data_IF_966066582796
#
_entry.id   IF_966066582796
#
_cell.length_a   1.000
_cell.length_b   1.000
_cell.length_c   1.000
_cell.angle_alpha   90.00
_cell.angle_beta   90.00
_cell.angle_gamma   90.00
#
_symmetry.space_group_name_H-M   'P 1'
#
loop_
_entity.id
_entity.type
_entity.pdbx_description
1 polymer ?
#
# COMPACT_ATOMS: atom_id res chain seq x y z
N UNK A 1 -5.05 1.35 7.91
CA UNK A 1 -5.56 -0.26 7.38
C UNK A 1 -4.65 -1.65 6.96
N UNK A 2 -4.06 -0.86 5.94
CA UNK A 2 -3.05 -1.16 4.81
C UNK A 2 -1.98 -0.47 4.16
N UNK A 3 -0.91 -0.48 4.05
CA UNK A 3 -0.07 0.54 3.00
C UNK A 3 0.89 -0.49 2.09
N UNK A 4 1.32 0.65 1.51
CA UNK A 4 2.85 0.15 0.94
C UNK A 4 3.40 1.48 0.36
N UNK A 5 4.44 1.33 0.43
CA UNK A 5 5.63 2.50 0.07
C UNK A 5 6.15 2.09 -1.16
N UNK A 6 6.39 2.55 -2.76
CA UNK A 6 6.44 2.38 -3.45
C UNK A 6 8.02 3.31 -3.62
N UNK A 7 8.94 3.36 -4.62
CA UNK A 7 9.59 4.09 -4.75
C UNK A 7 9.48 5.38 -5.15
N UNK A 8 8.43 5.49 -6.33
CA UNK A 8 7.81 6.68 -7.08
C UNK A 8 6.46 6.77 -6.41
N UNK A 9 5.60 6.09 -5.49
CA UNK A 9 4.38 6.36 -5.21
C UNK A 9 4.09 5.44 -3.86
N UNK A 10 2.68 5.83 -3.22
CA UNK A 10 2.19 5.56 -2.07
C UNK A 10 1.15 4.79 -2.22
N UNK A 11 0.66 3.84 -1.91
CA UNK A 11 -0.76 3.30 -1.87
C UNK A 11 -1.13 3.04 -0.29
N UNK A 12 -2.11 3.62 0.20
CA UNK A 12 -2.66 3.74 1.24
C UNK A 12 -4.32 3.34 1.44
N UNK A 13 -4.67 2.27 2.10
CA UNK A 13 -5.97 1.96 2.29
C UNK A 13 -6.50 2.48 3.86
N UNK A 14 -7.32 3.50 4.11
CA UNK A 14 -7.56 4.41 5.28
C UNK A 14 -9.31 4.19 4.87
N UNK A 15 -9.45 4.27 6.59
CA UNK A 15 -10.80 4.26 6.96
C UNK A 15 -11.02 5.68 7.45
N UNK A 16 -11.97 6.52 7.32
CA UNK A 16 -12.25 7.76 8.05
C UNK A 16 -13.05 7.48 9.08
N UNK A 17 -12.34 7.92 10.48
CA UNK A 17 -13.01 7.82 12.02
C UNK A 17 -14.02 8.96 11.91
N UNK A 18 -13.99 10.32 11.43
CA UNK A 18 -14.61 11.48 11.51
C UNK A 18 -13.82 12.26 10.37
N UNK A 19 -15.10 13.49 10.36
CA UNK A 19 -15.49 13.97 9.17
C UNK A 19 -13.75 14.95 9.32
N UNK A 20 -13.66 15.18 7.73
CA UNK A 20 -12.49 15.36 7.35
C UNK A 20 -11.12 14.76 7.79
N UNK A 21 -10.83 13.55 8.63
CA UNK A 21 -10.09 12.96 8.94
C UNK A 21 -8.50 12.43 8.07
N UNK A 22 -9.30 11.79 6.54
CA UNK A 22 -7.99 11.44 5.73
C UNK A 22 -7.65 12.39 4.98
N UNK A 23 -8.55 13.81 4.63
CA UNK A 23 -8.00 15.03 4.75
C UNK A 23 -6.79 15.74 5.38
N UNK A 24 -7.04 15.84 6.33
CA UNK A 24 -5.98 16.18 7.57
C UNK A 24 -5.27 15.08 7.27
N UNK A 25 -5.03 13.97 7.90
CA UNK A 25 -4.20 12.88 7.80
C UNK A 25 -2.67 13.07 6.32
N UNK A 26 -3.74 12.63 5.75
CA UNK A 26 -2.99 13.07 4.03
C UNK A 26 -1.83 14.54 3.98
N UNK A 27 -2.96 15.60 4.81
CA UNK A 27 -2.05 16.81 4.21
C UNK A 27 -0.78 16.72 5.27
N UNK A 28 -0.84 16.40 6.35
CA UNK A 28 0.04 16.07 7.63
C UNK A 28 1.51 15.63 6.95
N UNK A 29 1.00 13.86 6.34
CA UNK A 29 1.90 13.13 5.83
C UNK A 29 2.87 13.55 4.50
N UNK A 30 1.96 13.93 3.86
CA UNK A 30 2.65 14.83 2.67
C UNK A 30 3.87 15.93 2.97
N UNK A 31 2.93 16.88 3.80
CA UNK A 31 3.93 17.82 4.32
C UNK A 31 4.93 17.16 5.01
N UNK A 32 4.92 16.82 5.95
CA UNK A 32 6.06 16.28 6.80
C UNK A 32 7.29 15.67 6.16
N UNK A 33 6.56 14.75 5.29
CA UNK A 33 7.50 13.96 4.49
C UNK A 33 8.22 14.83 3.42
N UNK A 34 7.84 15.99 2.69
CA UNK A 34 8.48 16.75 1.49
C UNK A 34 9.49 17.57 2.27
N UNK A 35 8.96 17.85 3.37
CA UNK A 35 9.93 19.17 4.20
C UNK A 35 11.04 17.93 4.80
N UNK A 36 10.93 16.96 5.24
CA UNK A 36 12.43 15.85 5.83
C UNK A 36 12.92 15.78 4.37
N UNK A 37 12.16 15.35 3.37
CA UNK A 37 12.86 14.67 1.75
C UNK A 37 13.97 16.25 1.27
N UNK A 38 12.66 17.28 1.32
CA UNK A 38 13.99 18.29 0.78
C UNK A 38 15.06 19.02 1.55
N UNK A 39 14.97 18.51 3.19
CA UNK A 39 15.96 19.17 3.57
C UNK A 39 17.21 18.06 3.87
N UNK A 40 17.30 16.40 3.52
CA UNK A 40 17.80 15.48 3.58
C UNK A 40 18.75 15.81 2.45
N UNK A 41 18.35 16.26 1.01
CA UNK A 41 18.76 15.91 -0.01
C UNK A 41 18.79 17.49 -0.92
N UNK A 42 18.75 18.60 0.55
CA UNK A 42 19.41 19.91 0.27
C UNK A 42 18.60 20.23 -1.09
N UNK A 43 17.06 20.12 -1.11
CA UNK A 43 16.33 20.10 -2.08
C UNK A 43 15.24 21.21 -2.21
N UNK A 44 14.82 21.90 -3.00
CA UNK A 44 13.76 23.23 -3.09
C UNK A 44 12.53 22.46 -3.77
N UNK A 45 10.97 23.22 -3.26
CA UNK A 45 9.89 22.82 -4.30
C UNK A 45 8.81 22.01 -4.21
N UNK A 46 7.93 21.28 -4.50
CA UNK A 46 7.29 20.31 -4.02
C UNK A 46 7.91 19.04 -4.48
N UNK A 47 7.60 18.05 -3.66
CA UNK A 47 7.88 16.73 -4.22
C UNK A 47 6.86 15.76 -4.89
N UNK A 48 5.50 15.99 -4.48
CA UNK A 48 4.30 15.45 -5.23
C UNK A 48 4.18 15.93 -6.10
N UNK A 49 3.69 14.98 -7.59
CA UNK A 49 3.57 15.63 -8.87
C UNK A 49 2.31 16.35 -8.69
N UNK A 50 1.33 15.84 -7.54
CA UNK A 50 -0.11 16.37 -7.08
C UNK A 50 -0.74 16.01 -6.04
N UNK A 51 -2.63 16.66 -6.67
CA UNK A 51 -3.17 15.69 -5.36
C UNK A 51 -3.21 14.46 -5.31
N UNK A 52 -3.27 13.73 -4.04
CA UNK A 52 -3.64 12.41 -3.92
C UNK A 52 -5.05 11.83 -4.84
N UNK A 53 -5.21 11.03 -5.43
CA UNK A 53 -6.32 9.99 -6.39
C UNK A 53 -6.71 8.90 -4.61
N UNK A 54 -8.20 9.11 -4.75
CA UNK A 54 -8.39 8.07 -4.00
C UNK A 54 -10.26 7.62 -4.91
N UNK A 55 -10.40 6.15 -4.41
CA UNK A 55 -11.84 5.48 -4.56
C UNK A 55 -11.98 5.09 -3.33
N UNK A 56 -13.63 5.07 -3.36
CA UNK A 56 -14.15 4.61 -2.21
C UNK A 56 -14.53 3.28 -2.43
N UNK A 57 -14.07 2.05 -1.11
CA UNK A 57 -14.06 1.08 -1.40
C UNK A 57 -15.78 1.19 -0.83
N UNK A 58 -16.14 -0.15 -1.47
CA UNK A 58 -17.67 -0.36 -1.46
C UNK A 58 -18.66 -1.42 -1.04
N UNK A 59 -17.61 -2.68 -0.67
CA UNK A 59 -17.75 -3.85 -0.58
C UNK A 59 -16.49 -4.52 0.52
N UNK A 60 -16.80 -5.64 0.88
CA UNK A 60 -15.74 -6.49 1.93
C UNK A 60 -14.82 -7.25 0.94
N UNK A 61 -15.21 -7.50 -0.56
CA UNK A 61 -15.00 -7.69 -1.53
C UNK A 61 -13.70 -7.88 -2.24
N UNK A 62 -14.39 -6.09 -2.18
CA UNK A 62 -13.58 -5.03 -3.24
C UNK A 62 -12.18 -4.65 -1.86
N UNK A 63 -12.67 -4.19 -0.56
CA UNK A 63 -11.44 -4.39 -0.18
C UNK A 63 -10.27 -5.42 0.01
N UNK A 64 -10.60 -6.80 -0.12
CA UNK A 64 -9.59 -7.96 0.24
C UNK A 64 -9.27 -8.26 -1.09
N UNK A 65 -9.80 -7.38 -1.89
CA UNK A 65 -9.06 -7.52 -3.35
C UNK A 65 -8.27 -6.46 -3.33
N UNK A 66 -8.50 -5.36 -2.77
CA UNK A 66 -7.37 -4.17 -2.80
C UNK A 66 -6.71 -4.27 -2.15
N UNK A 67 -6.37 -5.15 -0.34
CA UNK A 67 -5.17 -5.55 0.45
C UNK A 67 -4.42 -5.76 -0.19
N UNK A 68 -4.65 -7.34 -1.03
CA UNK A 68 -4.14 -8.27 -2.18
C UNK A 68 -3.06 -7.27 -3.12
N UNK A 69 -4.31 -6.51 -4.05
CA UNK A 69 -3.23 -5.66 -5.03
C UNK A 69 -2.31 -4.69 -4.45
N UNK A 70 -2.46 -3.98 -3.17
CA UNK A 70 -1.51 -2.86 -2.30
C UNK A 70 -0.46 -4.08 -1.82
N UNK A 71 -0.47 -5.17 -1.32
CA UNK A 71 0.37 -6.36 -1.18
C UNK A 71 1.35 -6.68 -1.96
N UNK A 72 1.14 -6.74 -3.27
CA UNK A 72 1.06 -7.31 -4.21
C UNK A 72 2.34 -6.34 -5.24
N UNK A 73 2.15 -4.90 -4.85
CA UNK A 73 2.77 -3.85 -5.89
C UNK A 73 4.13 -4.24 -6.41
N UNK A 74 5.19 -4.44 -5.16
CA UNK A 74 6.50 -4.47 -5.06
C UNK A 74 6.88 -5.85 -6.10
N UNK A 75 6.04 -7.14 -6.24
CA UNK A 75 6.41 -7.82 -6.85
C UNK A 75 5.99 -7.76 -8.02
N UNK A 76 4.63 -6.77 -8.37
CA UNK A 76 4.25 -6.62 -9.53
C UNK A 76 5.40 -5.84 -10.50
N UNK A 77 5.55 -4.90 -9.68
CA UNK A 77 6.83 -3.85 -10.54
C UNK A 77 8.54 -4.60 -10.50
N UNK A 78 8.50 -6.19 -9.92
CA UNK A 78 9.76 -6.78 -10.15
C UNK A 78 10.60 -6.04 -9.12
N UNK A 79 10.57 -5.39 -8.25
CA UNK A 79 11.42 -4.93 -7.05
C UNK A 79 12.13 -5.79 -6.35
N UNK A 80 10.96 -6.85 -5.88
CA UNK A 80 11.26 -8.62 -4.98
C UNK A 80 9.82 -9.47 -5.90
N UNK A 81 11.10 -10.62 -5.18
CA UNK A 81 9.94 -11.52 -5.48
C UNK A 81 9.00 -12.30 -5.07
N UNK A 82 9.43 -11.99 -3.79
CA UNK A 82 7.84 -11.93 -2.46
C UNK A 82 7.56 -10.64 -2.50
N UNK A 83 6.19 -10.89 -1.69
CA UNK A 83 6.09 -9.47 -1.02
C UNK A 83 6.66 -9.38 0.60
N UNK A 84 6.95 -10.34 0.98
CA UNK A 84 7.95 -10.39 2.52
C UNK A 84 8.69 -9.86 2.08
N UNK A 85 9.40 -9.82 1.30
CA UNK A 85 10.90 -8.91 1.07
C UNK A 85 10.69 -7.79 0.91
N UNK A 86 9.68 -7.58 0.83
CA UNK A 86 9.46 -5.47 0.99
C UNK A 86 8.58 -5.18 2.36
N UNK A 87 10.29 -4.48 2.82
CA UNK A 87 10.21 -4.32 4.72
C UNK A 87 8.86 -2.79 4.55
N UNK A 88 8.52 -1.94 3.17
CA UNK A 88 7.83 -0.95 3.31
C UNK A 88 6.45 -1.09 3.21
N UNK A 89 5.59 -2.30 3.49
CA UNK A 89 4.66 -2.60 3.35
C UNK A 89 4.05 -3.55 4.21
N UNK A 90 2.76 -3.35 4.74
CA UNK A 90 2.03 -3.69 5.85
C UNK A 90 2.07 -4.86 5.63
N UNK A 91 2.46 -5.77 4.40
CA UNK A 91 1.84 -7.17 4.53
C UNK A 91 2.19 -8.13 5.43
N UNK A 92 4.18 -7.75 5.72
CA UNK A 92 4.67 -8.31 6.99
C UNK A 92 3.46 -8.51 8.08
N UNK A 93 2.95 -7.11 8.75
CA UNK A 93 2.15 -7.53 9.81
C UNK A 93 0.55 -8.17 9.39
N UNK A 94 -0.22 -8.27 8.56
CA UNK A 94 -0.65 -9.09 7.84
C UNK A 94 -0.43 -11.00 8.27
N UNK A 95 0.77 -11.04 8.07
CA UNK A 95 1.45 -12.56 8.30
C UNK A 95 1.93 -12.88 9.02
N UNK A 96 1.83 -12.05 10.35
CA UNK A 96 2.56 -11.83 11.54
C UNK A 96 3.63 -12.39 11.85
N UNK A 97 4.51 -11.32 10.64
CA UNK A 97 6.29 -11.33 10.78
C UNK A 97 6.54 -10.00 10.94
N UNK A 98 6.40 -9.07 11.53
CA UNK A 98 5.96 -7.69 12.00
C UNK A 98 5.74 -7.99 13.60
N UNK A 99 7.42 -6.80 14.22
CA UNK A 99 6.62 -7.38 16.01
C UNK A 99 5.64 -6.47 16.28
N UNK A 100 5.18 -6.76 17.31
CA UNK A 100 3.64 -6.43 17.91
C UNK A 100 3.90 -4.33 18.06
N UNK A 101 5.08 -4.80 18.60
CA UNK A 101 4.80 -3.04 19.02
C UNK A 101 5.56 -2.36 17.79
N UNK A 102 5.82 -2.40 16.90
CA UNK A 102 5.88 -2.09 15.47
C UNK A 102 4.76 -1.77 14.36
N UNK A 103 3.65 -2.53 15.21
CA UNK A 103 2.64 -2.71 13.91
C UNK A 103 1.91 -1.09 13.93
N UNK A 104 1.91 -0.44 12.77
CA UNK A 104 1.04 0.51 11.73
C UNK A 104 -0.08 0.23 11.67
N UNK A 105 -1.05 -1.08 11.16
CA UNK A 105 -1.94 -0.97 10.31
C UNK A 105 -3.00 -1.66 11.73
N UNK A 106 -4.54 -1.26 11.79
CA UNK A 106 -5.29 -1.77 11.82
C UNK A 106 -6.29 -2.25 11.38
N UNK A 107 -6.44 -3.40 11.13
CA UNK A 107 -7.05 -4.40 10.03
C UNK A 107 -7.75 -5.63 10.98
N UNK A 108 -7.75 -6.34 11.89
CA UNK A 108 -8.32 -7.48 12.62
C UNK A 108 -10.12 -7.48 12.36
N UNK A 109 -10.73 -5.91 12.31
CA UNK A 109 -12.40 -6.01 12.30
C UNK A 109 -12.64 -6.15 10.43
N UNK A 110 -11.38 -6.24 9.65
CA UNK A 110 -11.81 -5.76 8.53
C UNK A 110 -11.22 -7.51 7.92
N UNK A 111 -10.75 -8.22 8.31
CA UNK A 111 -10.05 -9.44 7.99
C UNK A 111 -10.56 -10.66 8.61
N UNK A 112 -11.75 -11.29 7.77
CA UNK A 112 -11.72 -12.56 8.22
C UNK A 112 -11.27 -13.93 7.40
N UNK A 113 -9.90 -13.71 8.06
CA UNK A 113 -8.74 -15.10 7.23
C UNK A 113 -8.06 -14.91 8.27
N UNK A 114 -6.88 -16.26 8.47
CA UNK A 114 -6.11 -16.38 9.44
C UNK A 114 -4.87 -16.15 8.59
N UNK A 115 -3.63 -16.32 9.11
CA UNK A 115 -2.30 -15.94 8.18
C UNK A 115 -2.72 -16.47 7.17
N UNK A 116 -2.45 -17.95 7.51
CA UNK A 116 -2.12 -19.02 6.30
C UNK A 116 -2.99 -18.89 4.74
N UNK A 117 -4.79 -18.74 5.12
CA UNK A 117 -5.35 -18.03 4.20
C UNK A 117 -5.14 -17.07 3.78
N UNK A 118 -4.31 -16.33 4.23
CA UNK A 118 -4.32 -14.31 3.71
C UNK A 118 -2.98 -14.69 2.39
N UNK A 119 -2.03 -15.20 2.83
CA UNK A 119 -0.49 -15.38 2.87
C UNK A 119 -0.99 -16.59 0.94
N UNK A 120 -1.98 -17.74 1.38
CA UNK A 120 -2.35 -18.39 0.12
C UNK A 120 -2.99 -17.48 -0.90
N UNK A 121 -4.18 -16.62 -0.36
CA UNK A 121 -4.79 -16.04 -1.04
C UNK A 121 -4.11 -14.92 -1.99
N UNK A 122 -3.19 -14.20 -1.26
CA UNK A 122 -2.45 -13.28 -2.39
C UNK A 122 -1.24 -13.93 -2.97
N UNK A 123 -0.40 -14.68 -2.73
CA UNK A 123 0.03 -15.69 -3.88
C UNK A 123 -0.34 -16.64 -4.72
N UNK A 124 -1.09 -16.67 -4.87
CA UNK A 124 -2.26 -17.18 -5.92
C UNK A 124 -2.40 -16.46 -7.01
N UNK A 125 -2.55 -15.08 -7.20
CA UNK A 125 -2.57 -13.75 -7.80
C UNK A 125 -1.32 -13.37 -8.30
N UNK A 126 -0.05 -13.51 -7.72
CA UNK A 126 1.46 -13.00 -7.69
C UNK A 126 1.63 -13.11 -9.42
N UNK A 127 1.67 -13.82 -10.37
CA UNK A 127 1.94 -14.39 -11.29
C UNK A 127 1.01 -13.59 -12.55
N UNK A 128 -0.24 -13.67 -11.95
CA UNK A 128 -1.08 -13.29 -12.73
C UNK A 128 -1.18 -11.54 -13.01
N UNK A 129 -1.37 -10.60 -11.59
CA UNK A 129 -0.55 -9.33 -11.63
C UNK A 129 0.37 -8.96 -12.35
N UNK A 130 1.52 -9.87 -12.36
CA UNK A 130 2.88 -9.82 -13.27
C UNK A 130 2.42 -9.55 -14.91
N UNK A 131 1.47 -10.63 -14.94
CA UNK A 131 1.14 -10.54 -16.77
C UNK A 131 -0.30 -9.23 -17.25
N UNK A 132 -0.69 -9.09 -15.68
CA UNK A 132 -1.62 -7.62 -15.88
C UNK A 132 -1.12 -6.35 -16.33
N UNK A 133 0.48 -6.44 -15.58
CA UNK A 133 1.25 -5.29 -15.73
C UNK A 133 2.00 -5.29 -17.05
N UNK A 134 2.55 -6.01 -17.31
CA UNK A 134 2.99 -6.29 -18.39
C UNK A 134 1.98 -5.59 -19.93
N UNK A 135 0.89 -6.62 -19.94
CA UNK A 135 -0.34 -6.31 -20.60
C UNK A 135 -0.88 -4.47 -20.92
N UNK A 136 -0.85 -4.09 -19.59
CA UNK A 136 -0.88 -2.40 -19.51
C UNK A 136 0.48 -1.73 -19.96
N UNK A 137 1.57 -1.53 -20.10
CA UNK A 137 2.39 -1.48 -20.85
C UNK A 137 2.46 -1.46 -21.99
N UNK A 138 1.52 -2.57 -22.90
CA UNK A 138 1.60 -2.46 -24.12
C UNK A 138 0.52 -2.05 -24.36
N UNK A 139 -0.53 -1.51 -23.42
CA UNK A 139 -1.84 -0.87 -24.18
C UNK A 139 -1.71 0.42 -24.08
N UNK A 140 -0.63 1.34 -23.43
CA UNK A 140 -0.45 2.87 -23.35
C UNK A 140 -0.09 3.39 -24.43
N UNK A 141 1.46 2.30 -24.84
CA UNK A 141 1.54 2.98 -26.14
C UNK A 141 0.34 2.53 -27.23
#
# INVERSE_FOLDING_TARGET
IAYCLMPTHIHLILQQLKEGGISKFMNLILKSYSKYFNIKHNRKGPLWEGRFKNVLVKSDEQFLHLTRYVHLNPVTDYLVDRPEDWSFSSYREYIGLADEDKRICDFSDYLDMNIEAYQRFVNDRADYQRQLAKIKHLTIE
#
